data_IF_857268446679
#
_entry.id   IF_857268446679
#
_cell.length_a   1.000
_cell.length_b   1.000
_cell.length_c   1.000
_cell.angle_alpha   90.00
_cell.angle_beta   90.00
_cell.angle_gamma   90.00
#
_symmetry.space_group_name_H-M   'P 1'
#
loop_
_entity.id
_entity.type
_entity.pdbx_description
1 polymer ?
#
# COMPACT_ATOMS: atom_id res chain seq x y z
N UNK A 1 0.42 17.85 11.60
CA UNK A 1 -0.31 17.70 10.10
C UNK A 1 -0.35 19.11 9.49
N UNK A 2 0.45 19.17 8.20
CA UNK A 2 0.47 20.45 7.67
C UNK A 2 -1.37 20.63 6.78
N UNK A 3 -1.48 22.15 7.14
CA UNK A 3 -2.70 22.29 6.82
C UNK A 3 -2.65 22.69 5.30
N UNK A 4 -3.48 23.39 4.52
CA UNK A 4 -4.07 23.20 3.19
C UNK A 4 -2.81 24.57 2.93
N UNK A 5 -3.09 25.29 3.50
CA UNK A 5 -2.01 26.53 3.04
C UNK A 5 -0.29 26.39 3.12
N UNK A 6 0.12 25.35 4.05
CA UNK A 6 1.24 25.56 4.08
C UNK A 6 1.63 24.29 2.93
N UNK A 7 0.61 23.56 2.41
CA UNK A 7 0.90 22.31 1.68
C UNK A 7 0.49 23.48 0.22
N UNK A 8 -0.11 23.92 0.26
CA UNK A 8 -0.38 25.05 -1.33
C UNK A 8 1.26 26.15 -1.19
N UNK A 9 1.69 26.58 -0.46
CA UNK A 9 2.81 27.39 -1.06
C UNK A 9 4.28 26.44 -0.41
N UNK A 10 3.87 25.59 -0.04
CA UNK A 10 5.48 24.65 -0.36
C UNK A 10 5.25 23.91 -1.52
N UNK A 11 4.12 23.23 -2.06
CA UNK A 11 4.42 22.15 -2.91
C UNK A 11 3.45 22.88 -4.20
N UNK A 12 2.26 23.03 -4.16
CA UNK A 12 1.40 23.87 -5.32
C UNK A 12 1.33 24.75 -5.92
N UNK A 13 2.17 25.99 -5.44
CA UNK A 13 2.18 27.24 -5.53
C UNK A 13 3.03 27.59 -7.12
N UNK A 14 4.37 26.59 -7.20
CA UNK A 14 5.32 26.78 -7.49
C UNK A 14 4.52 25.70 -8.85
N UNK A 15 3.55 24.89 -9.10
CA UNK A 15 2.88 23.89 -10.22
C UNK A 15 1.83 24.64 -10.61
N UNK A 16 0.98 25.44 -10.03
CA UNK A 16 -0.56 25.86 -10.53
C UNK A 16 -0.40 27.74 -10.69
N UNK A 17 0.30 28.26 -10.32
CA UNK A 17 0.57 29.36 -10.47
C UNK A 17 1.91 30.09 -11.73
N UNK A 18 1.01 30.97 -12.67
CA UNK A 18 2.72 31.43 -13.35
C UNK A 18 3.56 31.99 -12.37
N UNK A 19 4.53 32.56 -12.92
CA UNK A 19 5.85 33.58 -12.13
C UNK A 19 5.13 34.58 -12.31
N UNK A 20 3.90 35.33 -12.45
CA UNK A 20 3.41 36.81 -11.98
C UNK A 20 2.47 36.39 -11.20
N UNK A 21 2.29 35.17 -10.58
CA UNK A 21 1.68 34.80 -9.48
C UNK A 21 0.20 34.73 -9.84
N UNK A 22 -0.63 34.57 -11.08
CA UNK A 22 -1.82 34.30 -11.82
C UNK A 22 -1.67 32.68 -11.70
N UNK A 23 -3.13 32.34 -11.60
CA UNK A 23 -3.67 30.77 -11.83
C UNK A 23 -2.92 30.39 -12.95
N UNK A 24 -1.94 29.39 -13.43
CA UNK A 24 -2.11 28.49 -14.61
C UNK A 24 -3.26 27.88 -14.55
N UNK A 25 -4.49 28.37 -15.08
CA UNK A 25 -5.76 27.38 -15.87
C UNK A 25 -5.47 26.19 -16.37
N UNK A 26 -4.46 26.06 -17.15
CA UNK A 26 -4.04 24.88 -17.83
C UNK A 26 -3.53 23.84 -17.25
N UNK A 27 -2.11 24.14 -16.65
CA UNK A 27 -1.81 23.51 -15.64
C UNK A 27 -2.60 22.64 -14.33
N UNK A 28 -3.55 23.58 -14.03
CA UNK A 28 -4.10 23.21 -12.74
C UNK A 28 -5.82 21.87 -13.27
N UNK A 29 -5.84 21.92 -14.78
CA UNK A 29 -6.61 21.09 -15.66
C UNK A 29 -6.01 19.71 -15.50
N UNK A 30 -4.40 20.21 -15.87
CA UNK A 30 -3.74 18.80 -15.69
C UNK A 30 -3.54 17.97 -14.90
N UNK A 31 -3.17 18.59 -13.72
CA UNK A 31 -3.22 17.83 -11.90
C UNK A 31 -4.20 17.60 -11.80
N UNK A 32 -5.33 18.32 -12.16
CA UNK A 32 -7.28 17.78 -11.76
C UNK A 32 -7.24 16.50 -12.20
N UNK A 33 -6.94 16.38 -14.02
CA UNK A 33 -7.06 15.24 -14.60
C UNK A 33 -6.53 13.79 -13.69
N UNK A 34 -5.20 14.10 -13.53
CA UNK A 34 -4.20 13.24 -13.11
C UNK A 34 -4.62 12.64 -11.53
N UNK A 35 -5.19 13.41 -10.86
CA UNK A 35 -5.96 13.59 -9.53
C UNK A 35 -7.12 12.59 -9.77
N UNK A 36 -7.92 12.98 -10.83
CA UNK A 36 -9.08 11.58 -10.98
C UNK A 36 -8.80 10.35 -11.15
N UNK A 37 -7.81 10.39 -12.32
CA UNK A 37 -7.48 8.96 -12.32
C UNK A 37 -6.45 8.35 -11.38
N UNK A 38 -6.29 9.10 -10.48
CA UNK A 38 -5.75 8.65 -9.29
C UNK A 38 -6.74 8.17 -8.05
N UNK A 39 -7.31 8.99 -8.33
CA UNK A 39 -9.02 8.57 -7.18
C UNK A 39 -9.77 7.44 -7.99
N UNK A 40 -9.74 7.02 -8.92
CA UNK A 40 -10.44 6.04 -9.54
C UNK A 40 -9.42 4.74 -9.92
N UNK A 41 -8.03 4.64 -9.79
CA UNK A 41 -7.41 3.46 -9.51
C UNK A 41 -7.06 3.28 -7.95
N UNK A 42 -6.65 4.20 -7.05
CA UNK A 42 -5.90 3.77 -6.34
C UNK A 42 -6.97 3.12 -5.37
N UNK A 43 -8.10 3.67 -5.02
CA UNK A 43 -9.57 3.39 -4.48
C UNK A 43 -9.72 1.92 -4.45
N UNK A 44 -9.76 1.80 -5.91
CA UNK A 44 -10.15 0.00 -6.97
C UNK A 44 -8.96 -0.46 -6.00
N UNK A 45 -7.64 -0.15 -6.24
CA UNK A 45 -6.84 -1.29 -5.52
C UNK A 45 -6.69 -1.51 -4.12
N UNK A 46 -6.91 -0.06 -3.60
CA UNK A 46 -7.26 -0.81 -1.89
C UNK A 46 -8.41 -1.30 -1.74
N UNK A 47 -9.62 -0.98 -1.82
CA UNK A 47 -10.65 -2.11 -1.76
C UNK A 47 -10.78 -3.60 -2.33
N UNK A 48 -9.89 -3.87 -3.22
CA UNK A 48 -9.51 -5.08 -3.76
C UNK A 48 -8.88 -5.30 -3.42
N UNK A 49 -7.66 -5.28 -2.40
CA UNK A 49 -6.67 -5.81 -1.46
C UNK A 49 -7.35 -5.45 0.17
N UNK A 50 -7.68 -5.11 0.40
CA UNK A 50 -8.56 -4.32 1.95
C UNK A 50 -10.31 -4.26 2.36
N UNK A 51 -10.74 -4.45 3.30
CA UNK A 51 -11.37 -3.96 3.30
C UNK A 51 -11.53 -2.31 3.65
N UNK A 52 -10.53 -1.48 3.29
CA UNK A 52 -10.66 0.03 3.37
C UNK A 52 -10.99 0.04 1.29
N UNK A 53 -11.65 1.28 1.34
CA UNK A 53 -12.38 1.31 -0.21
C UNK A 53 -12.06 3.04 -0.45
N UNK A 54 -11.71 4.16 0.86
CA UNK A 54 -11.42 5.39 0.64
C UNK A 54 -10.33 5.77 0.68
N UNK A 55 -9.73 6.94 -0.82
CA UNK A 55 -8.83 7.18 -1.69
C UNK A 55 -7.87 8.13 -0.45
N UNK A 56 -8.30 8.33 0.72
CA UNK A 56 -7.76 9.26 1.77
C UNK A 56 -7.40 8.37 2.67
N UNK A 57 -7.43 7.08 3.05
CA UNK A 57 -6.93 6.50 4.01
C UNK A 57 -5.78 6.50 4.15
N UNK A 58 -4.50 6.47 5.02
CA UNK A 58 -3.65 6.24 4.84
C UNK A 58 -3.07 5.16 4.70
N UNK A 59 -1.85 4.55 3.81
CA UNK A 59 -1.47 4.02 3.02
C UNK A 59 -0.60 2.85 3.59
N UNK A 60 -0.45 3.40 5.29
CA UNK A 60 -0.07 2.36 5.66
C UNK A 60 -1.13 1.40 6.50
N UNK A 61 -2.37 1.85 6.62
CA UNK A 61 -3.04 0.95 7.15
C UNK A 61 -3.42 -0.20 6.19
N UNK A 62 -3.48 0.09 5.07
CA UNK A 62 -3.56 -0.54 3.76
C UNK A 62 -2.49 -1.82 3.32
N UNK A 63 -0.93 -1.38 4.05
CA UNK A 63 -0.10 -2.05 4.09
C UNK A 63 0.40 -3.26 5.34
N UNK A 64 -0.57 -2.83 6.30
CA UNK A 64 -1.00 -3.50 7.34
C UNK A 64 -2.05 -4.47 7.22
N UNK A 65 -2.65 -4.16 6.76
CA UNK A 65 -4.04 -5.26 6.43
C UNK A 65 -3.27 -6.12 5.12
N UNK A 66 -2.63 -5.79 4.20
CA UNK A 66 -1.85 -6.72 3.33
C UNK A 66 -0.89 -7.57 3.57
N UNK A 67 -0.23 -6.97 4.73
CA UNK A 67 1.37 -8.05 5.64
C UNK A 67 0.33 -8.89 6.26
N UNK A 68 -0.87 -8.68 7.46
CA UNK A 68 -1.17 -9.35 8.00
C UNK A 68 -1.93 -10.85 7.14
N UNK A 69 -2.89 -10.62 5.92
CA UNK A 69 -3.63 -11.32 5.14
C UNK A 69 -2.30 -12.36 4.44
N UNK A 70 -1.70 -11.54 3.69
CA UNK A 70 -0.58 -12.22 2.61
C UNK A 70 0.26 -13.01 3.04
N UNK A 71 0.75 -14.21 2.77
CA UNK A 71 2.25 -15.06 3.10
C UNK A 71 2.40 -15.05 1.60
N UNK A 72 3.55 -14.94 1.63
CA UNK A 72 4.74 -15.82 0.75
C UNK A 72 4.67 -17.06 0.46
N UNK A 73 3.45 -17.25 -0.54
CA UNK A 73 3.77 -19.24 -0.81
C UNK A 73 4.91 -19.93 -1.88
N UNK A 74 6.11 -19.07 -2.40
CA UNK A 74 7.48 -19.48 -2.98
C UNK A 74 8.24 -19.67 -1.67
N UNK A 75 8.22 -18.72 -0.54
CA UNK A 75 9.25 -19.04 0.67
C UNK A 75 8.95 -20.63 1.52
N UNK A 76 6.88 -20.24 1.87
CA UNK A 76 6.49 -21.25 2.59
C UNK A 76 6.83 -22.86 1.55
N UNK A 77 6.63 -22.56 0.31
CA UNK A 77 6.67 -23.85 0.02
C UNK A 77 8.08 -24.69 -0.26
N UNK A 78 9.31 -24.00 0.15
CA UNK A 78 10.56 -24.45 0.19
C UNK A 78 10.56 -24.73 1.50
N UNK A 79 9.87 -24.05 2.33
CA UNK A 79 10.21 -24.62 4.02
C UNK A 79 9.21 -26.14 3.97
N UNK A 80 8.29 -26.07 3.58
CA UNK A 80 7.33 -27.43 3.42
C UNK A 80 8.64 -28.33 2.73
N UNK A 81 8.70 -28.16 1.62
CA UNK A 81 9.93 -29.44 0.84
C UNK A 81 10.89 -29.88 1.71
N UNK A 82 11.31 -28.75 2.43
CA UNK A 82 12.40 -29.41 3.24
C UNK A 82 11.86 -30.12 4.76
N UNK A 83 10.71 -29.86 5.11
CA UNK A 83 10.13 -30.62 6.09
C UNK A 83 9.66 -32.24 5.67
N UNK A 84 8.98 -32.14 4.15
CA UNK A 84 8.88 -33.50 3.53
C UNK A 84 9.93 -34.30 3.48
N UNK A 85 11.25 -33.52 3.08
CA UNK A 85 12.32 -34.71 3.21
C UNK A 85 12.73 -35.70 4.66
N UNK A 86 12.14 -35.03 5.64
CA UNK A 86 12.64 -35.52 6.95
C UNK A 86 11.83 -36.59 7.29
N UNK A 87 10.86 -36.98 6.09
CA UNK A 87 9.72 -38.05 6.20
C UNK A 87 8.58 -37.83 7.09
N UNK A 88 7.12 -37.06 6.66
CA UNK A 88 6.20 -36.78 7.10
C UNK A 88 5.56 -35.51 7.82
N UNK A 89 5.24 -34.61 6.59
CA UNK A 89 4.79 -33.46 7.17
C UNK A 89 3.35 -33.79 8.24
N UNK A 90 3.40 -33.46 9.23
CA UNK A 90 2.53 -33.12 10.13
C UNK A 90 1.48 -31.77 9.79
N UNK A 91 0.15 -31.66 9.76
CA UNK A 91 -0.59 -30.38 9.35
C UNK A 91 -0.54 -29.33 10.38
N UNK A 92 -0.10 -30.21 11.92
CA UNK A 92 0.31 -29.31 13.13
C UNK A 92 1.87 -28.05 12.76
N UNK A 93 2.74 -29.30 12.32
CA UNK A 93 4.01 -27.95 11.90
C UNK A 93 3.36 -27.31 10.72
N UNK A 94 2.84 -27.76 9.62
CA UNK A 94 2.16 -26.35 8.89
C UNK A 94 1.74 -25.40 9.74
N UNK A 95 0.92 -25.30 10.58
CA UNK A 95 -0.18 -24.28 10.97
C UNK A 95 0.76 -23.66 11.95
N UNK A 96 1.77 -24.23 12.64
CA UNK A 96 3.52 -23.71 13.28
C UNK A 96 4.07 -22.71 12.31
N UNK A 97 4.42 -23.12 11.78
CA UNK A 97 5.21 -22.31 10.22
C UNK A 97 4.47 -21.08 9.54
N UNK A 98 2.98 -21.47 9.48
CA UNK A 98 1.92 -20.18 8.49
C UNK A 98 2.11 -19.32 9.85
N UNK A 99 1.97 -19.38 11.04
CA UNK A 99 2.07 -18.38 12.30
C UNK A 99 3.64 -17.69 11.93
N UNK A 100 4.72 -18.39 12.20
CA UNK A 100 5.73 -17.78 12.22
C UNK A 100 6.11 -17.25 11.13
N UNK A 101 6.07 -17.47 9.84
CA UNK A 101 6.13 -16.64 9.11
C UNK A 101 4.71 -15.15 9.01
N UNK A 102 4.27 -14.78 9.23
CA UNK A 102 3.18 -14.15 9.54
C UNK A 102 4.10 -12.89 10.73
N UNK A 103 4.84 -13.50 11.77
CA UNK A 103 5.38 -12.96 12.54
C UNK A 103 6.84 -12.60 12.48
N UNK A 104 7.16 -12.68 11.88
CA UNK A 104 8.88 -12.58 11.06
C UNK A 104 8.58 -11.23 10.04
N UNK A 105 7.29 -11.51 9.32
CA UNK A 105 6.93 -10.43 8.34
C UNK A 105 6.96 -8.90 9.03
N UNK A 106 5.93 -9.25 10.08
CA UNK A 106 5.75 -8.01 11.33
C UNK A 106 6.80 -7.11 12.21
N UNK A 107 8.24 -8.08 12.14
CA UNK A 107 9.19 -7.23 12.88
C UNK A 107 10.36 -6.77 11.49
N UNK A 108 9.92 -6.96 10.52
CA UNK A 108 10.64 -6.66 9.15
C UNK A 108 10.63 -5.11 8.98
N UNK A 109 9.51 -4.21 9.33
CA UNK A 109 8.89 -3.12 9.13
C UNK A 109 8.87 -1.89 10.06
#
# INVERSE_FOLDING_TARGET
MKNYDEIYESFWKGIVENEDGTVNTEQVKKELFDYQALLENASQVYSSFTQYSKPLTYSQFIIDEINEKYIRKDLLLEDIKEMAAEGVISVQKIEELLKLKREEKRDEI
#
